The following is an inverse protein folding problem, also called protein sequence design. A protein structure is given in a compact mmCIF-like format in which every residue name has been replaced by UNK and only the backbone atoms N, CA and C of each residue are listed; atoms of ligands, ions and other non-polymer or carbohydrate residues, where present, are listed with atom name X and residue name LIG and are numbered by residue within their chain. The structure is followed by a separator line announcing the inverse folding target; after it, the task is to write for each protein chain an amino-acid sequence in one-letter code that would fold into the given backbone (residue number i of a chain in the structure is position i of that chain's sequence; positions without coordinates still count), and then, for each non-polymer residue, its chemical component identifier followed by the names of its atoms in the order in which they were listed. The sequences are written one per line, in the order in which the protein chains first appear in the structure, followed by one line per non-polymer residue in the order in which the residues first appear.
data_IF_434516885251
#
_entry.id   IF_434516885251
#
_cell.length_a   1.000
_cell.length_b   1.000
_cell.length_c   1.000
_cell.angle_alpha   90.00
_cell.angle_beta   90.00
_cell.angle_gamma   90.00
#
_symmetry.space_group_name_H-M   'P 1'
#
loop_
_entity.id
_entity.type
_entity.pdbx_description
1 polymer ?
#
# COMPACT_ATOMS: atom_id res chain seq x y z
N UNK A 1 17.47 15.25 -9.76
CA UNK A 1 17.70 14.82 -9.03
C UNK A 1 16.72 14.82 -7.61
N UNK A 2 17.12 13.58 -7.27
CA UNK A 2 15.97 12.65 -6.09
C UNK A 2 17.03 13.01 -4.87
N UNK A 3 15.81 13.33 -4.11
CA UNK A 3 16.72 13.27 -2.43
C UNK A 3 17.22 12.20 -2.30
N UNK A 4 18.08 11.84 -1.36
CA UNK A 4 18.93 10.41 -1.09
C UNK A 4 18.02 9.03 -0.48
N UNK A 5 17.09 10.03 0.33
CA UNK A 5 16.01 9.19 1.29
C UNK A 5 15.59 8.40 0.61
N UNK A 6 14.92 8.51 -0.67
CA UNK A 6 13.79 7.43 -1.41
C UNK A 6 14.77 6.44 -2.16
N UNK A 7 16.50 6.66 -2.48
CA UNK A 7 17.27 5.27 -3.22
C UNK A 7 17.09 4.28 -1.83
N UNK A 8 17.06 4.60 -0.48
CA UNK A 8 17.21 4.18 0.30
C UNK A 8 16.08 2.68 0.81
N UNK A 9 15.01 3.18 0.61
CA UNK A 9 13.65 2.14 0.44
C UNK A 9 13.00 0.98 -0.15
N UNK A 10 13.32 0.18 -0.26
CA UNK A 10 12.79 -1.06 -0.54
C UNK A 10 11.18 -1.83 -0.33
N UNK A 11 10.94 -2.06 -0.95
CA UNK A 11 10.56 -1.64 -2.41
C UNK A 11 10.26 -0.31 -2.63
N UNK A 12 11.19 0.35 -3.78
CA UNK A 12 11.12 1.51 -4.32
C UNK A 12 10.25 1.57 -5.48
N UNK A 13 10.23 2.94 -6.55
CA UNK A 13 9.19 3.03 -7.53
C UNK A 13 9.51 2.69 -8.75
N UNK A 14 10.89 1.67 -8.70
CA UNK A 14 11.87 1.30 -9.63
C UNK A 14 11.56 -0.34 -9.68
N UNK A 15 10.89 -0.81 -7.96
CA UNK A 15 10.49 -2.18 -7.66
C UNK A 15 8.72 -2.42 -8.26
N UNK A 16 8.72 -1.13 -7.77
CA UNK A 16 6.73 -1.11 -7.89
C UNK A 16 6.30 -0.96 -9.62
N UNK A 17 7.07 -0.33 -10.57
CA UNK A 17 6.74 0.02 -11.79
C UNK A 17 5.09 0.12 -11.66
N UNK A 18 4.69 1.08 -10.65
CA UNK A 18 2.75 1.69 -10.76
C UNK A 18 2.54 2.47 -11.84
N UNK A 19 3.96 3.55 -12.40
CA UNK A 19 3.91 4.48 -13.10
C UNK A 19 3.16 4.09 -14.54
N UNK A 20 3.59 2.46 -14.94
CA UNK A 20 3.31 1.62 -16.01
C UNK A 20 1.31 1.12 -16.30
N UNK A 21 1.02 1.43 -14.91
CA UNK A 21 -0.74 1.11 -14.58
C UNK A 21 -1.27 2.35 -15.48
N UNK A 22 -2.45 2.51 -16.05
CA UNK A 22 -3.23 3.48 -16.78
C UNK A 22 -3.92 4.15 -15.34
N UNK A 23 -3.91 3.92 -14.37
CA UNK A 23 -4.77 4.75 -12.99
C UNK A 23 -3.51 5.58 -12.58
N UNK A 24 -2.30 5.46 -12.35
CA UNK A 24 -1.44 5.98 -12.02
C UNK A 24 -1.33 7.32 -12.07
N UNK A 25 -0.65 8.29 -10.89
CA UNK A 25 -1.04 9.40 -10.78
C UNK A 25 -0.25 10.13 -11.71
N UNK A 26 -0.06 11.11 -12.92
CA UNK A 26 0.72 11.57 -13.84
C UNK A 26 2.01 11.81 -13.28
N UNK A 27 1.93 13.02 -12.23
CA UNK A 27 3.54 13.47 -11.40
C UNK A 27 4.02 13.16 -10.19
N UNK A 28 3.21 11.84 -10.24
CA UNK A 28 3.87 11.31 -8.52
C UNK A 28 4.17 9.97 -8.69
N UNK A 29 5.09 9.44 -8.31
CA UNK A 29 5.77 7.98 -7.93
C UNK A 29 4.69 7.67 -6.69
N UNK A 30 4.02 6.43 -6.78
CA UNK A 30 3.28 5.88 -5.24
C UNK A 30 3.57 4.42 -5.57
N UNK A 31 2.95 3.73 -4.41
CA UNK A 31 3.19 2.35 -4.55
C UNK A 31 2.08 1.70 -5.65
N UNK A 32 1.95 0.76 -5.44
CA UNK A 32 0.42 0.10 -6.83
C UNK A 32 -0.18 -0.60 -5.74
N UNK A 33 -0.26 -0.62 -4.46
CA UNK A 33 -1.19 -0.86 -3.19
C UNK A 33 -1.98 -0.03 -2.28
N UNK A 34 -2.54 -0.39 -1.72
CA UNK A 34 -3.29 0.71 -0.43
C UNK A 34 -3.18 0.49 0.98
N UNK A 35 -3.58 1.09 1.72
CA UNK A 35 -3.49 0.91 3.17
C UNK A 35 -4.77 1.33 3.58
N UNK A 36 -4.59 0.77 5.53
CA UNK A 36 -6.29 1.35 5.78
C UNK A 36 -6.71 2.39 5.67
N UNK A 37 -8.20 2.76 5.44
CA UNK A 37 -8.77 3.93 4.98
C UNK A 37 -8.75 5.17 6.33
N UNK A 38 -8.42 5.06 7.25
CA UNK A 38 -8.19 6.59 8.04
C UNK A 38 -8.23 7.73 7.89
N UNK A 39 -8.32 8.28 6.86
CA UNK A 39 -8.41 9.61 6.03
C UNK A 39 -9.57 10.49 6.44
N UNK A 40 -11.02 9.37 6.71
CA UNK A 40 -12.44 9.98 6.93
C UNK A 40 -12.16 10.36 8.39
N UNK A 41 -11.68 9.86 9.23
CA UNK A 41 -11.73 9.62 10.17
C UNK A 41 -10.82 10.81 10.71
N UNK A 42 -9.46 10.97 10.30
CA UNK A 42 -8.35 12.09 10.73
C UNK A 42 -8.91 13.26 9.96
N UNK A 43 -10.01 13.60 8.91
CA UNK A 43 -10.52 14.46 8.45
C UNK A 43 -11.65 15.06 9.60
N UNK A 44 -12.34 14.61 9.64
CA UNK A 44 -13.51 14.78 10.89
C UNK A 44 -12.87 15.44 11.88
N UNK A 45 -11.03 14.84 12.80
CA UNK A 45 -11.24 15.11 13.68
C UNK A 45 -10.25 16.80 13.72
N UNK A 46 -9.90 16.48 12.55
CA UNK A 46 -9.20 17.96 12.30
C UNK A 46 -9.90 18.67 12.49
N UNK A 47 -11.29 18.61 11.63
CA UNK A 47 -12.76 19.90 10.97
C UNK A 47 -12.81 20.17 12.83
N UNK A 48 -13.20 18.82 13.61
CA UNK A 48 -13.50 19.42 15.42
C UNK A 48 -12.94 19.72 15.70
N UNK A 49 -11.48 20.33 15.44
CA UNK A 49 -10.24 20.47 16.64
C UNK A 49 -10.09 22.27 15.56
N UNK A 50 -10.33 22.71 14.66
CA UNK A 50 -9.91 23.86 13.72
C UNK A 50 -10.39 25.15 15.12
N UNK A 51 -9.28 25.93 15.33
CA UNK A 51 -9.55 27.05 16.00
C UNK A 51 -10.32 27.97 14.64
N UNK A 52 -10.00 27.78 13.32
CA UNK A 52 -10.39 28.44 12.13
C UNK A 52 -11.50 28.03 11.56
N UNK A 53 -12.91 27.95 11.98
CA UNK A 53 -13.55 27.48 11.57
C UNK A 53 -14.27 27.25 10.20
N UNK A 54 -14.47 28.38 9.44
CA UNK A 54 -14.15 29.00 8.21
C UNK A 54 -12.74 28.07 6.73
N UNK A 55 -11.98 28.09 7.43
CA UNK A 55 -11.12 27.78 6.97
C UNK A 55 -11.36 25.98 6.64
N UNK A 56 -11.73 25.49 7.91
CA UNK A 56 -11.82 23.89 8.05
C UNK A 56 -12.72 23.89 7.44
N UNK A 57 -13.79 23.79 7.47
CA UNK A 57 -14.76 23.85 6.59
C UNK A 57 -14.91 23.48 4.97
N UNK A 58 -14.31 24.82 4.66
CA UNK A 58 -13.59 24.66 2.87
C UNK A 58 -12.80 23.67 3.24
N UNK A 59 -11.55 23.13 4.03
CA UNK A 59 -10.99 21.62 3.76
C UNK A 59 -12.05 20.37 3.68
N UNK A 60 -13.33 20.45 4.67
CA UNK A 60 -13.73 19.38 4.54
C UNK A 60 -14.73 19.37 3.05
N UNK A 61 -15.22 20.10 2.68
CA UNK A 61 -15.87 20.23 1.41
C UNK A 61 -15.25 19.62 0.20
N UNK A 62 -13.46 20.49 0.30
CA UNK A 62 -12.89 20.01 -0.91
C UNK A 62 -12.12 18.74 -0.66
N UNK A 63 -12.24 17.94 0.74
CA UNK A 63 -11.80 16.57 1.15
C UNK A 63 -13.11 15.43 0.71
N UNK A 64 -14.15 15.95 1.02
CA UNK A 64 -15.61 15.29 1.12
C UNK A 64 -15.79 14.49 -0.30
N UNK A 65 -15.71 14.94 -1.55
CA UNK A 65 -15.81 14.21 -2.73
C UNK A 65 -14.77 13.25 -2.90
N UNK A 66 -13.31 13.63 -2.38
CA UNK A 66 -12.07 12.78 -3.04
C UNK A 66 -12.05 11.64 -1.51
N UNK A 67 -12.41 11.13 -0.23
CA UNK A 67 -12.82 10.39 0.05
C UNK A 67 -13.99 10.19 -0.07
N UNK A 68 -15.23 10.07 -0.50
CA UNK A 68 -16.34 9.73 -0.93
C UNK A 68 -15.47 8.59 -1.96
N UNK A 69 -15.04 8.77 -3.09
CA UNK A 69 -14.46 8.37 -4.32
C UNK A 69 -13.33 7.29 -3.68
N UNK A 70 -12.45 7.65 -2.89
CA UNK A 70 -11.62 6.49 -2.31
C UNK A 70 -12.45 5.03 -1.28
N UNK A 71 -13.23 5.30 -0.42
CA UNK A 71 -15.06 4.31 -0.46
C UNK A 71 -14.91 3.49 -1.37
N UNK A 72 -15.95 4.40 -2.31
CA UNK A 72 -16.40 3.72 -3.96
C UNK A 72 -14.88 2.84 -4.38
N UNK A 73 -14.13 3.04 -4.43
CA UNK A 73 -12.93 2.67 -4.95
C UNK A 73 -12.76 1.02 -4.22
N UNK A 74 -12.69 1.49 -2.67
CA UNK A 74 -12.34 0.38 -1.82
C UNK A 74 -13.68 -1.00 -2.42
N UNK A 75 -14.76 -0.36 -2.33
CA UNK A 75 -15.85 -1.23 -2.45
C UNK A 75 -16.10 -1.75 -3.83
N UNK A 76 -15.60 -1.42 -5.18
CA UNK A 76 -15.87 -1.58 -6.51
C UNK A 76 -14.90 -2.55 -6.04
N UNK A 77 -13.37 -2.14 -5.61
CA UNK A 77 -12.10 -3.69 -6.20
C UNK A 77 -12.43 -4.65 -5.52
N UNK A 78 -12.75 -4.32 -3.93
CA UNK A 78 -12.29 -5.09 -2.91
C UNK A 78 -13.27 -5.47 -2.24
N UNK A 79 -14.13 -5.32 -2.46
CA UNK A 79 -15.80 -5.79 -2.06
C UNK A 79 -16.56 -6.66 -3.45
N UNK A 80 -15.97 -7.10 -4.39
CA UNK A 80 -16.94 -7.67 -5.99
C UNK A 80 -18.11 -8.16 -5.75
N UNK A 81 -18.39 -8.40 -4.38
CA UNK A 81 -19.53 -9.58 -4.43
C UNK A 81 -20.29 -8.80 -3.05
N UNK A 82 -19.95 -7.75 -2.94
CA UNK A 82 -21.18 -6.94 -1.81
C UNK A 82 -21.29 -7.32 -0.55
N UNK A 83 -20.17 -8.15 0.19
CA UNK A 83 -20.33 -8.88 1.35
C UNK A 83 -19.99 -8.10 2.42
N UNK A 84 -19.52 -6.44 1.69
CA UNK A 84 -19.59 -5.62 3.30
C UNK A 84 -18.03 -5.38 4.01
N UNK A 85 -17.56 -6.50 2.64
CA UNK A 85 -16.25 -6.87 3.95
C UNK A 85 -15.10 -6.47 2.27
N UNK A 86 -14.26 -5.63 2.51
CA UNK A 86 -12.90 -5.42 1.70
C UNK A 86 -12.15 -6.57 1.91
N UNK A 87 -11.62 -6.91 0.67
CA UNK A 87 -10.12 -8.33 0.57
C UNK A 87 -9.00 -7.28 0.67
N UNK A 88 -7.82 -7.95 1.36
CA UNK A 88 -6.44 -7.47 1.31
C UNK A 88 -5.81 -8.13 0.14
N UNK A 89 -4.88 -7.85 -0.81
CA UNK A 89 -4.43 -8.51 -2.00
C UNK A 89 -2.83 -8.58 -1.42
N UNK A 90 -2.30 -7.29 -0.43
CA UNK A 90 -1.06 -7.74 -0.18
C UNK A 90 -0.80 -7.55 0.99
N UNK A 91 -0.13 -8.38 2.24
CA UNK A 91 -0.30 -7.84 4.07
C UNK A 91 0.56 -6.80 4.22
N UNK A 92 1.14 -5.80 3.17
CA UNK A 92 1.63 -4.03 3.43
C UNK A 92 0.19 -3.70 3.49
N UNK A 93 -1.34 -4.04 3.16
CA UNK A 93 -2.45 -3.40 2.80
C UNK A 93 -2.92 -3.12 4.17
N UNK A 94 -2.60 -4.08 4.67
CA UNK A 94 -2.99 -4.16 6.36
C UNK A 94 -2.45 -2.96 7.53
N UNK A 95 -1.66 -2.53 7.06
CA UNK A 95 -0.39 -1.90 7.87
C UNK A 95 0.10 -2.58 8.95
N UNK A 96 0.00 -3.98 8.94
CA UNK A 96 0.72 -5.29 10.16
C UNK A 96 1.60 -6.04 8.99
N UNK A 97 2.27 -5.50 8.56
CA UNK A 97 3.79 -6.25 7.55
C UNK A 97 3.88 -7.51 8.03
N UNK A 98 4.04 -7.66 9.11
CA UNK A 98 4.74 -9.02 9.87
C UNK A 98 3.82 -9.60 10.72
N UNK A 99 2.72 -9.63 10.80
CA UNK A 99 1.62 -10.19 11.57
C UNK A 99 1.64 -11.67 11.36
N UNK A 100 1.86 -12.67 12.56
CA UNK A 100 1.21 -13.80 12.45
C UNK A 100 -0.26 -14.37 11.26
N UNK A 101 -0.44 -13.49 11.33
CA UNK A 101 -2.41 -13.55 10.30
C UNK A 101 -1.56 -13.94 9.12
N UNK A 102 -0.73 -13.51 8.33
CA UNK A 102 -0.39 -13.69 7.05
C UNK A 102 0.70 -14.86 7.04
N UNK A 103 1.06 -15.71 8.25
CA UNK A 103 1.95 -16.61 7.88
C UNK A 103 1.27 -17.77 7.23
N UNK A 104 -0.23 -18.40 7.68
CA UNK A 104 -0.27 -19.36 6.94
C UNK A 104 -0.32 -19.35 5.61
N UNK A 105 -1.36 -17.88 5.31
CA UNK A 105 -1.43 -17.24 4.27
C UNK A 105 -0.51 -17.43 3.50
N UNK A 106 0.54 -16.80 3.63
CA UNK A 106 1.77 -16.67 2.94
C UNK A 106 2.77 -17.70 2.65
N UNK A 107 2.63 -19.29 3.24
CA UNK A 107 2.90 -20.27 3.13
C UNK A 107 2.11 -20.79 2.36
N UNK A 108 0.97 -20.62 1.77
CA UNK A 108 0.21 -21.14 0.63
C UNK A 108 0.79 -21.03 -0.57
N UNK A 109 1.80 -19.77 -0.97
CA UNK A 109 2.00 -19.40 -1.88
C UNK A 109 3.71 -20.24 -2.05
N UNK A 110 3.57 -21.43 -2.70
CA UNK A 110 4.88 -21.76 -2.72
C UNK A 110 5.73 -21.58 -4.09
N UNK A 111 6.57 -20.92 -3.98
CA UNK A 111 7.44 -20.24 -5.23
C UNK A 111 8.57 -21.01 -5.58
N UNK A 112 9.08 -20.95 -7.00
CA UNK A 112 9.64 -21.74 -7.58
C UNK A 112 11.47 -20.64 -6.83
N UNK A 113 12.07 -20.93 -7.13
CA UNK A 113 13.74 -20.23 -7.34
C UNK A 113 13.76 -18.73 -8.87
N UNK A 114 12.68 -19.30 -9.78
CA UNK A 114 12.86 -18.39 -10.92
C UNK A 114 11.50 -17.68 -10.72
N UNK A 115 10.89 -18.01 -9.72
CA UNK A 115 10.04 -17.01 -9.76
C UNK A 115 9.70 -15.69 -8.93
N UNK A 116 11.07 -15.63 -8.04
CA UNK A 116 11.22 -14.84 -7.21
C UNK A 116 12.07 -13.69 -7.65
N UNK A 117 11.39 -12.29 -7.67
CA UNK A 117 12.44 -11.26 -8.52
C UNK A 117 13.71 -10.98 -7.91
N UNK A 118 14.80 -10.73 -8.62
CA UNK A 118 15.90 -9.99 -8.22
C UNK A 118 15.28 -8.66 -7.15
N UNK A 119 16.02 -8.72 -5.94
CA UNK A 119 16.01 -7.18 -5.40
C UNK A 119 17.07 -7.42 -4.21
N UNK A 120 17.23 -6.12 -3.59
CA UNK A 120 17.60 -6.09 -2.65
C UNK A 120 17.33 -5.36 -1.36
N UNK A 121 17.01 -6.84 -0.24
CA UNK A 121 16.78 -5.55 1.21
C UNK A 121 17.63 -4.13 1.38
N UNK A 122 16.34 -3.04 1.79
CA UNK A 122 16.95 -2.16 2.12
C UNK A 122 16.32 -1.93 3.51
N UNK A 123 15.50 -2.96 4.06
CA UNK A 123 15.07 -2.44 5.34
C UNK A 123 16.01 -3.40 6.66
N UNK A 124 17.16 -4.12 6.07
CA UNK A 124 17.96 -4.86 7.19
C UNK A 124 18.80 -3.79 7.30
N UNK A 125 19.81 -2.78 7.18
CA UNK A 125 20.21 -1.28 7.63
C UNK A 125 19.34 -0.63 8.87
N UNK A 126 18.44 -0.34 8.96
CA UNK A 126 17.75 0.68 9.70
C UNK A 126 16.78 -0.02 11.03
N UNK A 127 16.73 -1.59 11.10
CA UNK A 127 16.06 -2.32 12.58
C UNK A 127 16.97 -3.47 12.71
N UNK A 128 16.76 -3.94 13.76
CA UNK A 128 17.34 -5.31 14.01
C UNK A 128 16.46 -6.29 13.43
N UNK A 129 17.27 -7.50 13.03
CA UNK A 129 16.78 -8.66 12.04
C UNK A 129 15.56 -8.95 12.78
N UNK A 130 15.75 -9.24 13.82
CA UNK A 130 14.73 -9.76 14.96
C UNK A 130 13.35 -9.26 14.60
N UNK A 131 13.15 -7.94 14.17
CA UNK A 131 12.14 -7.44 14.07
C UNK A 131 11.10 -7.43 12.75
N UNK A 132 11.64 -8.36 12.14
CA UNK A 132 11.95 -8.07 10.47
C UNK A 132 10.74 -9.41 9.61
N UNK A 133 10.47 -9.25 8.84
CA UNK A 133 9.70 -10.79 8.32
C UNK A 133 11.13 -11.68 7.43
N UNK A 134 10.95 -12.76 8.00
CA UNK A 134 12.43 -13.94 7.38
C UNK A 134 12.11 -13.40 5.92
N UNK A 135 13.23 -14.07 5.58
CA UNK A 135 13.89 -13.81 3.97
C UNK A 135 13.06 -14.53 2.90
N UNK A 136 12.53 -15.51 3.65
CA UNK A 136 11.28 -16.27 2.81
C UNK A 136 9.86 -15.54 2.84
N UNK A 137 9.46 -14.72 3.84
CA UNK A 137 8.10 -14.10 4.01
C UNK A 137 8.41 -12.93 3.20
N UNK A 138 9.51 -12.45 2.49
CA UNK A 138 10.22 -11.04 1.81
C UNK A 138 9.89 -12.10 -0.14
N UNK A 139 10.09 -12.82 0.03
CA UNK A 139 10.15 -13.41 -1.01
C UNK A 139 8.73 -13.58 -1.90
N UNK A 140 7.81 -13.97 -0.70
CA UNK A 140 6.47 -13.70 -1.13
C UNK A 140 6.13 -12.04 -1.19
N UNK A 141 6.51 -11.72 -0.79
CA UNK A 141 6.03 -9.99 -0.86
C UNK A 141 6.58 -9.70 -2.38
N UNK A 142 7.80 -9.77 -2.48
CA UNK A 142 8.26 -9.75 -3.80
C UNK A 142 7.72 -9.78 -4.82
N UNK A 143 7.51 -11.14 -4.97
CA UNK A 143 6.35 -11.92 -6.37
C UNK A 143 5.16 -10.97 -5.51
N UNK A 144 4.35 -10.53 -5.23
CA UNK A 144 3.44 -10.20 -5.39
C UNK A 144 3.22 -8.71 -6.10
N UNK A 145 4.30 -8.21 -5.30
CA UNK A 145 4.60 -6.94 -6.18
C UNK A 145 4.50 -7.07 -7.88
N UNK A 146 5.38 -7.87 -8.35
CA UNK A 146 6.13 -8.41 -9.01
C UNK A 146 4.92 -8.97 -10.18
N UNK A 147 4.11 -9.76 -9.30
CA UNK A 147 3.03 -10.21 -10.24
C UNK A 147 1.88 -9.34 -10.56
N UNK A 148 1.89 -8.48 -9.70
CA UNK A 148 0.97 -7.00 -10.07
C UNK A 148 1.49 -6.20 -10.71
N UNK A 149 2.41 -5.99 -10.98
CA UNK A 149 3.51 -4.92 -12.17
C UNK A 149 3.21 -5.54 -13.47
N UNK A 150 3.14 -6.76 -13.42
CA UNK A 150 3.36 -7.82 -14.69
C UNK A 150 1.82 -7.37 -15.24
N UNK A 151 0.72 -7.09 -14.77
CA UNK A 151 -0.66 -6.78 -15.52
C UNK A 151 -1.07 -5.52 -14.76
N UNK A 152 0.13 -4.83 -15.25
CA UNK A 152 -0.22 -2.94 -15.08
C UNK A 152 -1.16 -2.79 -13.93
N UNK A 153 -1.17 -3.52 -13.12
CA UNK A 153 -2.43 -3.31 -11.34
C UNK A 153 -3.93 -3.58 -11.98
N UNK A 154 -4.13 -4.47 -12.60
CA UNK A 154 -5.39 -4.75 -13.29
C UNK A 154 -5.88 -5.92 -12.13
#
# INVERSE_FOLDING_TARGET
MYPERLMNYFPGPNFWHAKESPDAPEHHETSGVVQPPIHATAALYVYRHAQDEANAKDFLESAYPKLGAWHDYLYRERDPDGEGLVYIRHPWESGMDNSPIWDQIMQRLHLRSDQVPRYHRADTHTVSASDRPTSGAYDRFAYLVAFFADRDYD
#
